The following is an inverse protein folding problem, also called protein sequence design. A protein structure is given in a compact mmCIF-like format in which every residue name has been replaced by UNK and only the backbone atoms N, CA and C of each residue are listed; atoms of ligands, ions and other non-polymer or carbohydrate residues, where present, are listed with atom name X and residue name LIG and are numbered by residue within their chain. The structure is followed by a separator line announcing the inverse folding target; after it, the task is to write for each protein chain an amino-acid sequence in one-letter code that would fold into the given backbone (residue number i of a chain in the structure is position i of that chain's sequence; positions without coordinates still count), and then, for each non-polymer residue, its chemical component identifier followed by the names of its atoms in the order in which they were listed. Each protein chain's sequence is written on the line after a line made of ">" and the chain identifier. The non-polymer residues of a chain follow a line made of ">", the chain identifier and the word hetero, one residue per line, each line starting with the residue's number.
data_IF_658913257305
#
_entry.id   IF_658913257305
#
_cell.length_a   1.000
_cell.length_b   1.000
_cell.length_c   1.000
_cell.angle_alpha   90.00
_cell.angle_beta   90.00
_cell.angle_gamma   90.00
#
_symmetry.space_group_name_H-M   'P 1'
#
loop_
_entity.id
_entity.type
_entity.pdbx_description
1 polymer ?
#
# COMPACT_ATOMS: atom_id res chain seq x y z
N UNK A 1 -24.17 -10.00 22.24
CA UNK A 1 -22.16 -10.02 22.59
C UNK A 1 -22.20 -11.08 20.88
N UNK A 2 -21.57 -10.85 19.56
CA UNK A 2 -21.22 -11.66 19.01
C UNK A 2 -20.17 -12.29 19.15
N UNK A 3 -19.88 -13.81 19.06
CA UNK A 3 -18.87 -14.48 19.81
C UNK A 3 -17.63 -14.64 18.85
N UNK A 4 -17.77 -14.24 17.64
CA UNK A 4 -16.78 -14.04 16.69
C UNK A 4 -16.36 -13.06 15.76
N UNK A 5 -14.83 -12.41 16.54
CA UNK A 5 -14.61 -11.23 15.69
C UNK A 5 -14.40 -11.57 14.19
N UNK A 6 -14.35 -10.38 13.76
CA UNK A 6 -14.80 -10.37 12.11
C UNK A 6 -13.18 -10.95 11.88
N UNK A 7 -11.81 -10.34 12.74
CA UNK A 7 -9.97 -10.31 12.55
C UNK A 7 -10.18 -11.84 12.64
N UNK A 8 -10.24 -13.02 13.27
CA UNK A 8 -10.70 -14.38 13.48
C UNK A 8 -11.61 -14.99 12.82
N UNK A 9 -11.29 -14.72 11.73
CA UNK A 9 -12.70 -15.70 10.50
C UNK A 9 -11.66 -16.76 9.65
N UNK A 10 -11.97 -18.28 10.07
CA UNK A 10 -11.67 -19.00 9.66
C UNK A 10 -11.77 -19.40 8.11
N UNK A 11 -10.78 -19.25 7.25
CA UNK A 11 -11.37 -19.61 5.85
C UNK A 11 -11.41 -21.60 6.21
N UNK A 12 -12.65 -22.18 5.09
CA UNK A 12 -12.26 -23.31 4.27
C UNK A 12 -11.30 -23.57 3.34
N UNK A 13 -10.55 -24.82 3.02
CA UNK A 13 -9.68 -24.89 2.28
C UNK A 13 -10.69 -24.53 1.27
N UNK A 14 -11.95 -24.79 0.57
CA UNK A 14 -12.52 -24.47 -0.77
C UNK A 14 -12.17 -22.33 -0.68
N UNK A 15 -12.45 -21.73 -0.01
CA UNK A 15 -12.15 -20.55 -0.06
C UNK A 15 -11.09 -20.59 -0.36
N UNK A 16 -9.69 -20.91 0.36
CA UNK A 16 -8.78 -20.24 0.07
C UNK A 16 -8.43 -21.01 -1.05
N UNK A 17 -8.42 -22.32 -1.60
CA UNK A 17 -8.32 -22.08 -3.06
C UNK A 17 -9.08 -21.71 -4.19
N UNK A 18 -10.04 -21.29 -3.93
CA UNK A 18 -11.14 -20.17 -4.83
C UNK A 18 -9.64 -19.18 -4.97
N UNK A 19 -10.10 -18.20 -3.43
CA UNK A 19 -8.83 -16.87 -3.54
C UNK A 19 -7.86 -16.78 -4.29
N UNK A 20 -6.59 -18.26 -4.12
CA UNK A 20 -5.85 -18.38 -4.83
C UNK A 20 -5.77 -18.36 -6.56
N UNK A 21 -6.88 -18.86 -6.95
CA UNK A 21 -7.28 -19.39 -7.98
C UNK A 21 -7.54 -17.52 -8.60
N UNK A 22 -8.25 -16.83 -7.80
CA UNK A 22 -8.66 -15.42 -8.26
C UNK A 22 -7.06 -14.81 -8.06
N UNK A 23 -6.36 -14.81 -7.38
CA UNK A 23 -5.17 -14.38 -7.14
C UNK A 23 -4.33 -14.51 -8.60
N UNK A 24 -4.14 -15.98 -8.71
CA UNK A 24 -3.03 -16.68 -10.09
C UNK A 24 -3.81 -15.64 -11.25
N UNK A 25 -5.36 -16.07 -11.45
CA UNK A 25 -5.47 -14.70 -12.35
C UNK A 25 -5.66 -13.84 -12.58
N UNK A 26 -5.74 -12.77 -11.37
CA UNK A 26 -5.99 -11.37 -11.78
C UNK A 26 -4.35 -11.04 -12.19
N UNK A 27 -3.11 -12.04 -11.29
CA UNK A 27 -1.96 -11.93 -11.47
C UNK A 27 -1.65 -11.66 -12.82
N UNK A 28 -2.10 -12.67 -13.53
CA UNK A 28 -1.66 -12.65 -14.84
C UNK A 28 -2.08 -11.45 -15.90
N UNK A 29 -3.71 -11.09 -15.80
CA UNK A 29 -4.26 -10.48 -16.16
C UNK A 29 -3.85 -8.85 -16.10
N UNK A 30 -3.18 -8.55 -15.30
CA UNK A 30 -1.84 -7.77 -14.50
C UNK A 30 -0.67 -7.96 -15.21
N UNK A 31 0.14 -8.57 -15.30
CA UNK A 31 1.07 -9.27 -16.11
C UNK A 31 1.11 -8.84 -17.76
N UNK A 32 0.03 -9.48 -18.29
CA UNK A 32 -0.18 -9.40 -19.48
C UNK A 32 -0.90 -7.70 -20.25
N UNK A 33 -1.16 -6.95 -19.19
CA UNK A 33 -1.85 -5.46 -19.43
C UNK A 33 -0.42 -4.79 -19.44
N UNK A 34 0.83 -5.03 -18.58
CA UNK A 34 2.12 -4.44 -18.01
C UNK A 34 2.02 -3.42 -17.18
N UNK A 35 0.94 -3.66 -16.14
CA UNK A 35 0.66 -3.12 -15.37
C UNK A 35 1.63 -3.22 -13.56
N UNK A 36 2.23 -2.31 -12.91
CA UNK A 36 2.97 -2.54 -11.82
C UNK A 36 1.67 -2.49 -10.72
N UNK A 37 2.18 -3.73 -10.22
CA UNK A 37 1.39 -4.11 -8.80
C UNK A 37 1.89 -4.14 -7.65
N UNK A 38 1.38 -4.69 -6.15
CA UNK A 38 2.06 -4.99 -5.23
C UNK A 38 1.20 -6.21 -4.91
N UNK A 39 1.90 -7.52 -5.08
CA UNK A 39 1.26 -8.95 -4.68
C UNK A 39 0.80 -8.47 -3.04
N UNK A 40 1.27 -7.92 -2.17
CA UNK A 40 0.31 -7.73 -0.81
C UNK A 40 -0.89 -7.24 -0.99
N UNK A 41 -1.03 -6.17 -2.05
CA UNK A 41 -2.20 -5.34 -2.28
C UNK A 41 -3.14 -6.22 -2.92
N UNK A 42 -2.80 -6.80 -3.98
CA UNK A 42 -3.85 -7.36 -4.92
C UNK A 42 -4.66 -8.71 -3.70
N UNK A 43 -3.40 -9.32 -3.15
CA UNK A 43 -4.18 -10.11 -2.12
C UNK A 43 -5.25 -9.64 -1.15
N UNK A 44 -4.59 -8.22 -0.64
CA UNK A 44 -5.47 -7.79 0.15
C UNK A 44 -6.83 -7.31 -0.29
N UNK A 45 -7.34 -7.05 -1.62
CA UNK A 45 -8.47 -6.56 -2.47
C UNK A 45 -8.81 -7.69 -2.54
N UNK A 46 -8.63 -8.55 -2.81
CA UNK A 46 -9.31 -10.21 -3.12
C UNK A 46 -9.67 -10.46 -1.52
N UNK A 47 -9.03 -10.73 -0.65
CA UNK A 47 -9.62 -10.82 0.36
C UNK A 47 -10.60 -9.81 1.05
N UNK A 48 -10.76 -8.63 0.52
CA UNK A 48 -11.54 -7.60 1.03
C UNK A 48 -13.28 -7.89 0.13
N UNK A 49 -12.82 -7.95 -1.16
CA UNK A 49 -13.72 -8.20 -2.44
C UNK A 49 -14.51 -9.50 -1.65
N UNK A 50 -13.62 -10.91 -1.47
CA UNK A 50 -14.67 -11.88 -0.37
C UNK A 50 -15.36 -11.76 0.47
N UNK A 51 -14.59 -11.28 1.28
CA UNK A 51 -15.37 -11.00 2.78
C UNK A 51 -16.90 -10.25 2.28
N UNK A 52 -17.02 -8.89 1.39
CA UNK A 52 -17.84 -8.12 0.54
C UNK A 52 -19.07 -8.93 0.42
N UNK A 53 -18.89 -10.19 -0.20
CA UNK A 53 -19.30 -11.07 -0.85
C UNK A 53 -19.67 -11.29 -1.70
N UNK A 54 -18.21 -10.79 -2.54
CA UNK A 54 -18.74 -11.11 -4.19
C UNK A 54 -17.44 -12.93 -4.36
N UNK A 55 -18.79 -13.42 -5.09
CA UNK A 55 -18.12 -14.80 -5.20
C UNK A 55 -17.95 -14.83 -6.49
N UNK A 56 -18.38 -13.94 -7.49
CA UNK A 56 -17.92 -14.01 -9.11
C UNK A 56 -16.46 -14.27 -9.57
N UNK A 57 -16.21 -15.43 -10.09
CA UNK A 57 -14.60 -15.46 -10.26
C UNK A 57 -14.13 -14.11 -11.27
N UNK A 58 -14.34 -14.11 -12.39
CA UNK A 58 -13.79 -13.09 -13.51
C UNK A 58 -14.39 -11.64 -12.64
N UNK A 59 -15.27 -11.24 -12.43
CA UNK A 59 -15.64 -9.79 -11.92
C UNK A 59 -14.38 -10.11 -10.59
N UNK A 60 -14.45 -10.91 -9.62
CA UNK A 60 -13.68 -10.46 -8.32
C UNK A 60 -12.10 -10.76 -9.20
N UNK A 61 -11.79 -10.92 -9.98
CA UNK A 61 -10.69 -11.12 -10.72
C UNK A 61 -10.01 -9.68 -11.09
N UNK A 62 -11.11 -9.33 -12.05
CA UNK A 62 -11.12 -7.86 -13.06
C UNK A 62 -10.72 -6.80 -11.98
N UNK A 63 -11.87 -6.89 -10.49
CA UNK A 63 -12.17 -5.54 -9.84
C UNK A 63 -10.74 -5.45 -9.11
N UNK A 64 -10.27 -7.09 -8.57
CA UNK A 64 -9.42 -6.73 -7.64
C UNK A 64 -7.88 -6.02 -8.36
N UNK A 65 -7.61 -6.47 -9.90
CA UNK A 65 -6.67 -6.13 -10.62
C UNK A 65 -6.34 -5.00 -10.40
N UNK A 66 -7.65 -4.16 -11.10
CA UNK A 66 -7.91 -3.16 -10.60
C UNK A 66 -7.10 -2.05 -9.75
N UNK A 67 -8.28 -2.40 -9.03
CA UNK A 67 -7.99 -1.82 -7.21
C UNK A 67 -6.17 -2.00 -7.20
N UNK A 68 -5.78 -3.08 -7.22
CA UNK A 68 -4.37 -3.08 -7.16
C UNK A 68 -3.25 -1.98 -7.40
N UNK A 69 -3.62 -2.50 -8.76
CA UNK A 69 -3.16 -1.26 -9.81
C UNK A 69 -3.11 0.47 -9.48
N UNK A 70 -4.26 1.03 -9.25
CA UNK A 70 -5.00 2.05 -8.38
C UNK A 70 -4.06 2.21 -7.35
N UNK A 71 -4.23 0.98 -6.28
CA UNK A 71 -3.74 1.04 -4.84
C UNK A 71 -2.01 1.35 -5.55
N UNK A 72 -1.18 1.38 -6.22
CA UNK A 72 -0.12 0.76 -6.24
C UNK A 72 0.14 2.28 -6.85
N UNK A 73 -0.40 2.68 -8.18
CA UNK A 73 0.22 4.05 -8.79
C UNK A 73 -0.69 5.14 -7.64
N UNK A 74 -1.30 5.24 -6.78
CA UNK A 74 -1.28 5.92 -5.40
C UNK A 74 0.26 5.89 -4.38
N UNK A 75 -0.12 4.92 -4.47
CA UNK A 75 1.22 5.10 -2.84
C UNK A 75 2.45 5.80 -4.00
N UNK A 76 2.51 5.28 -5.06
CA UNK A 76 4.04 5.83 -6.06
C UNK A 76 3.86 7.14 -6.50
N UNK A 77 2.90 7.68 -6.48
CA UNK A 77 2.53 9.15 -6.58
C UNK A 77 2.76 9.82 -5.29
N UNK A 78 2.37 9.36 -4.16
CA UNK A 78 2.93 10.15 -2.93
C UNK A 78 4.15 9.48 -2.39
N UNK A 79 5.20 8.82 -3.11
CA UNK A 79 6.42 8.71 -2.74
C UNK A 79 7.36 9.65 -3.55
N UNK A 80 6.55 10.11 -4.94
CA UNK A 80 7.24 11.13 -5.65
C UNK A 80 7.66 12.36 -4.38
N UNK A 81 6.48 12.99 -4.35
CA UNK A 81 6.35 14.07 -3.25
C UNK A 81 6.98 14.23 -1.69
N UNK A 82 7.41 13.02 -1.38
CA UNK A 82 8.06 12.80 -0.42
C UNK A 82 9.14 12.45 0.37
N UNK A 83 10.19 13.34 0.10
CA UNK A 83 11.58 13.28 0.51
C UNK A 83 11.71 14.29 0.78
N UNK A 84 10.71 15.10 1.80
CA UNK A 84 10.88 16.13 2.70
C UNK A 84 12.50 15.63 3.38
N UNK A 85 13.86 15.55 3.11
CA UNK A 85 14.32 16.18 3.72
C UNK A 85 14.88 17.12 4.16
N UNK A 86 14.21 17.18 5.46
CA UNK A 86 14.46 18.75 6.45
C UNK A 86 16.31 18.73 6.89
N UNK A 87 17.27 18.02 6.79
CA UNK A 87 18.17 18.24 6.74
C UNK A 87 18.99 19.72 6.61
N UNK A 88 18.77 20.00 4.98
CA UNK A 88 19.25 21.63 4.50
C UNK A 88 18.58 22.63 5.42
N UNK A 89 19.00 23.41 6.58
CA UNK A 89 19.35 24.17 6.60
C UNK A 89 21.02 24.49 7.50
N UNK A 90 21.71 24.54 6.63
CA UNK A 90 22.65 25.28 6.69
C UNK A 90 22.59 26.49 7.87
N UNK A 91 22.82 26.38 8.90
CA UNK A 91 22.36 27.47 10.03
C UNK A 91 24.35 28.71 9.88
N UNK A 92 24.25 29.08 8.67
CA UNK A 92 25.19 30.04 8.55
C UNK A 92 24.90 31.55 9.79
N UNK A 93 24.96 31.31 10.62
CA UNK A 93 25.51 31.89 11.82
C UNK A 93 26.51 32.66 11.11
N UNK A 94 26.61 33.86 11.21
CA UNK A 94 28.12 34.76 11.45
C UNK A 94 28.57 34.38 12.64
N UNK A 95 29.87 33.64 12.78
CA UNK A 95 30.55 34.19 13.88
C UNK A 95 31.09 35.07 14.04
N UNK A 96 30.72 36.65 14.73
CA UNK A 96 31.57 37.30 14.90
C UNK A 96 31.75 37.18 16.47
N UNK A 97 33.31 37.55 16.94
CA UNK A 97 33.85 37.75 17.95
C UNK A 97 33.26 38.59 18.72
N UNK A 98 33.05 38.53 19.66
CA UNK A 98 32.75 39.30 20.43
C UNK A 98 33.80 39.79 21.52
N UNK A 99 34.80 40.66 20.74
CA UNK A 99 35.87 41.11 21.69
C UNK A 99 35.71 41.75 22.93
N UNK A 100 36.31 41.64 24.18
CA UNK A 100 35.73 42.05 25.93
C UNK A 100 36.94 42.44 25.99
N UNK A 101 36.17 44.13 26.38
CA UNK A 101 36.86 45.14 26.76
C UNK A 101 36.68 45.21 28.07
N UNK A 102 38.21 45.11 28.86
CA UNK A 102 38.05 44.75 30.47
C UNK A 102 37.85 46.39 30.97
N UNK A 103 37.56 47.18 30.54
CA UNK A 103 38.21 48.86 31.15
C UNK A 103 36.96 49.77 30.64
N UNK A 104 36.27 49.67 30.00
CA UNK A 104 34.63 49.92 30.38
C UNK A 104 33.39 50.20 31.06
#
# INVERSE_FOLDING_TARGET
>A
MPLFNEASRIYNSLEVNFMRSCFSTAAIMLEESDQDYSAADLASCIVILYQSGLRDHGYLCELSARLAHQRFVRRHAIGQLSTANINDRSRTVPNKPVEYDPLA
#
